data_IF_247634607961
#
_entry.id   IF_247634607961
#
_cell.length_a   1.000
_cell.length_b   1.000
_cell.length_c   1.000
_cell.angle_alpha   90.00
_cell.angle_beta   90.00
_cell.angle_gamma   90.00
#
_symmetry.space_group_name_H-M   'P 1'
#
loop_
_entity.id
_entity.type
_entity.pdbx_description
1 polymer ?
#
# COMPACT_ATOMS: atom_id res chain seq x y z
N UNK A 1 -6.74 -15.88 17.39
CA UNK A 1 -7.54 -14.78 16.88
C UNK A 1 -7.72 -14.50 15.52
N UNK A 2 -8.27 -14.45 14.76
CA UNK A 2 -8.64 -14.40 13.02
C UNK A 2 -8.06 -13.22 12.28
N UNK A 3 -7.03 -13.83 11.42
CA UNK A 3 -6.68 -12.29 10.59
C UNK A 3 -7.41 -11.94 9.67
N UNK A 4 -8.82 -12.41 9.91
CA UNK A 4 -10.23 -12.38 9.08
C UNK A 4 -10.54 -10.92 8.98
N UNK A 5 -10.18 -9.93 9.64
CA UNK A 5 -11.11 -8.73 9.82
C UNK A 5 -10.16 -7.34 8.49
N UNK A 6 -9.02 -7.22 8.84
CA UNK A 6 -8.04 -6.53 7.77
C UNK A 6 -8.43 -6.98 6.32
N UNK A 7 -8.48 -8.18 5.92
CA UNK A 7 -8.96 -9.26 4.83
C UNK A 7 -10.74 -9.18 4.42
N UNK A 8 -11.55 -8.47 5.44
CA UNK A 8 -12.75 -8.22 5.36
C UNK A 8 -13.04 -6.69 4.24
N UNK A 9 -12.32 -5.87 4.12
CA UNK A 9 -12.42 -4.62 3.65
C UNK A 9 -12.95 -5.19 2.18
N UNK A 10 -14.04 -4.72 1.17
CA UNK A 10 -14.19 -4.69 0.42
C UNK A 10 -13.87 -3.50 -0.94
N UNK A 11 -13.89 -3.87 -1.74
CA UNK A 11 -13.55 -2.11 -3.03
C UNK A 11 -14.47 -0.95 -2.96
N UNK A 12 -15.57 -1.39 -2.52
CA UNK A 12 -16.38 -0.10 -2.23
C UNK A 12 -16.29 0.73 -0.72
N UNK A 13 -15.27 0.03 0.16
CA UNK A 13 -15.02 0.91 1.59
C UNK A 13 -13.82 1.62 0.84
N UNK A 14 -12.91 1.64 -0.40
CA UNK A 14 -11.96 2.47 -0.79
C UNK A 14 -12.07 3.61 -1.09
N UNK A 15 -13.45 3.47 -1.76
CA UNK A 15 -14.25 4.45 -3.28
C UNK A 15 -14.59 5.35 -2.32
N UNK A 16 -14.58 5.62 -1.12
CA UNK A 16 -15.45 6.89 -0.31
C UNK A 16 -14.08 7.72 0.28
N UNK A 17 -12.44 6.87 0.20
CA UNK A 17 -11.53 7.69 0.28
C UNK A 17 -10.66 8.16 -0.40
N UNK A 18 -10.81 7.50 -1.56
CA UNK A 18 -9.71 7.47 -2.57
C UNK A 18 -9.33 8.80 -2.76
N UNK A 19 -9.81 9.86 -2.44
CA UNK A 19 -9.16 11.64 -2.59
C UNK A 19 -8.43 11.99 -1.19
N UNK A 20 -9.25 11.49 0.08
CA UNK A 20 -8.64 11.97 0.97
C UNK A 20 -7.56 11.22 1.76
N UNK A 21 -7.10 10.13 1.60
CA UNK A 21 -6.67 8.78 1.64
C UNK A 21 -5.13 9.46 0.75
N UNK A 22 -5.54 9.45 -0.78
CA UNK A 22 -4.00 10.30 -1.51
C UNK A 22 -3.25 11.37 -0.61
N UNK A 23 -4.17 12.54 -0.45
CA UNK A 23 -3.59 13.28 0.44
C UNK A 23 -2.93 13.15 1.86
N UNK A 24 -2.91 12.55 2.40
CA UNK A 24 -2.48 12.18 3.62
C UNK A 24 -1.31 11.25 3.13
N UNK A 25 -1.45 9.92 3.04
CA UNK A 25 -0.62 8.96 2.58
C UNK A 25 0.60 9.30 1.73
N UNK A 26 0.48 10.42 0.79
CA UNK A 26 1.39 10.47 -0.09
C UNK A 26 2.60 10.72 0.10
N UNK A 27 2.40 11.39 1.24
CA UNK A 27 4.36 12.07 1.55
C UNK A 27 5.26 10.59 2.48
N UNK A 28 4.04 10.21 2.83
CA UNK A 28 4.45 8.70 3.98
C UNK A 28 4.94 7.40 3.04
N UNK A 29 4.50 7.30 2.00
CA UNK A 29 4.60 6.26 0.79
C UNK A 29 5.92 6.78 -0.57
N UNK A 30 6.21 7.54 -0.46
CA UNK A 30 7.09 8.06 -1.25
C UNK A 30 8.93 7.63 -1.51
N UNK A 31 8.91 6.89 0.63
CA UNK A 31 10.53 6.44 1.00
C UNK A 31 10.20 5.21 0.20
N UNK A 32 8.83 4.33 1.13
CA UNK A 32 9.46 2.95 0.55
C UNK A 32 9.01 3.37 -0.91
N UNK A 33 8.19 3.85 -1.57
CA UNK A 33 7.95 3.93 -3.08
C UNK A 33 9.49 4.22 -3.89
N UNK A 34 10.38 5.04 -3.32
CA UNK A 34 11.22 5.12 -3.66
C UNK A 34 12.74 3.82 -3.83
N UNK A 35 12.56 3.19 -2.20
CA UNK A 35 13.37 2.22 -2.06
C UNK A 35 13.23 0.70 -2.90
N UNK A 36 11.65 0.61 -3.18
CA UNK A 36 11.28 -0.14 -3.75
C UNK A 36 11.74 -0.55 -5.51
N UNK A 37 11.19 0.77 -6.16
CA UNK A 37 11.80 0.71 -7.33
C UNK A 37 13.28 1.10 -7.89
N UNK A 38 13.97 1.80 -6.80
CA UNK A 38 15.36 1.85 -6.48
C UNK A 38 16.04 0.25 -6.96
N UNK A 39 15.18 -0.85 -5.81
CA UNK A 39 16.13 -2.10 -5.69
C UNK A 39 15.30 -2.96 -6.70
N UNK A 40 14.43 -2.84 -7.27
CA UNK A 40 13.69 -3.01 -8.15
C UNK A 40 14.36 -3.11 -9.32
N UNK A 41 14.85 -2.01 -9.85
CA UNK A 41 16.26 -1.46 -10.89
C UNK A 41 17.27 -1.93 -10.66
N UNK A 42 17.72 -2.27 -9.23
CA UNK A 42 19.06 -2.50 -9.39
C UNK A 42 19.01 -3.76 -9.91
N UNK A 43 18.08 -5.13 -9.58
CA UNK A 43 18.25 -6.08 -10.18
C UNK A 43 17.53 -6.58 -11.45
N UNK A 44 16.63 -6.01 -11.77
CA UNK A 44 16.13 -5.68 -13.38
C UNK A 44 16.07 -4.33 -14.24
N UNK A 45 16.75 -3.52 -14.60
CA UNK A 45 16.80 -2.45 -14.81
C UNK A 45 15.47 -1.92 -15.92
N UNK A 46 14.42 -1.15 -15.51
CA UNK A 46 13.57 -0.46 -16.21
C UNK A 46 13.96 -0.07 -17.77
N UNK A 47 14.88 0.07 -18.08
CA UNK A 47 15.46 0.15 -19.55
C UNK A 47 14.86 -1.14 -20.01
N UNK A 48 15.02 -2.30 -19.35
CA UNK A 48 15.01 -3.90 -19.95
C UNK A 48 13.87 -3.92 -19.57
N UNK A 49 12.39 -2.83 -19.16
CA UNK A 49 11.34 -3.47 -19.20
C UNK A 49 10.77 -4.32 -20.39
N UNK A 50 9.99 -5.52 -19.97
CA UNK A 50 9.16 -6.03 -21.26
C UNK A 50 7.52 -5.60 -20.93
N UNK A 51 7.47 -5.70 -19.69
CA UNK A 51 5.94 -4.71 -18.98
C UNK A 51 5.99 -5.09 -17.81
N UNK A 52 4.75 -3.84 -17.13
CA UNK A 52 4.91 -3.73 -15.54
C UNK A 52 3.76 -3.37 -15.74
N UNK A 53 3.84 -4.43 -14.30
CA UNK A 53 1.98 -4.40 -13.55
C UNK A 53 2.26 -4.00 -11.97
N UNK A 54 1.49 -2.97 -11.81
CA UNK A 54 1.26 -2.49 -10.44
C UNK A 54 -0.17 -2.84 -9.91
N UNK A 55 -0.11 -4.33 -9.01
CA UNK A 55 -0.68 -5.44 -8.33
C UNK A 55 -1.47 -4.22 -7.40
N UNK A 56 -2.75 -3.74 -6.95
CA UNK A 56 -2.98 -3.68 -5.97
C UNK A 56 -2.88 -1.95 -6.08
N UNK A 57 -2.58 -1.15 -6.95
CA UNK A 57 -2.15 0.11 -7.51
C UNK A 57 -2.77 1.13 -7.04
N UNK A 58 -3.97 1.18 -6.03
CA UNK A 58 -4.32 2.44 -5.40
C UNK A 58 -5.00 3.28 -6.29
N UNK A 59 -4.48 4.55 -6.24
CA UNK A 59 -4.83 6.22 -6.82
C UNK A 59 -3.70 5.82 -7.30
N UNK A 60 -3.05 4.94 -7.82
CA UNK A 60 -1.43 5.34 -8.76
C UNK A 60 -0.28 5.62 -8.26
N UNK A 61 0.24 5.89 -6.96
CA UNK A 61 1.21 6.62 -6.48
C UNK A 61 2.57 5.66 -6.81
N UNK A 62 2.74 4.74 -6.86
CA UNK A 62 3.85 3.75 -6.99
C UNK A 62 3.89 4.01 -9.67
N UNK A 63 2.79 3.68 -9.79
CA UNK A 63 3.04 3.83 -11.29
C UNK A 63 3.04 5.10 -11.53
N UNK A 64 2.79 6.27 -10.91
CA UNK A 64 3.25 7.50 -10.66
C UNK A 64 4.85 8.01 -10.83
N UNK A 65 5.26 7.26 -9.78
CA UNK A 65 6.62 7.37 -9.41
C UNK A 65 7.87 6.48 -10.06
N UNK A 66 7.36 5.40 -11.01
CA UNK A 66 7.81 5.07 -12.07
C UNK A 66 7.93 5.72 -13.09
N UNK A 67 6.82 6.22 -13.79
CA UNK A 67 6.47 7.19 -14.75
C UNK A 67 7.80 8.43 -14.66
N UNK A 68 7.70 8.95 -13.42
CA UNK A 68 8.44 10.08 -13.08
C UNK A 68 10.12 9.77 -13.28
N UNK A 69 10.49 8.61 -12.54
CA UNK A 69 11.36 8.17 -12.51
C UNK A 69 12.33 7.43 -13.63
N UNK A 70 11.58 6.56 -14.24
CA UNK A 70 12.19 5.91 -15.50
C UNK A 70 11.27 5.91 -16.67
N UNK A 71 10.63 6.57 -16.68
CA UNK A 71 9.50 6.82 -17.45
C UNK A 71 10.08 7.25 -18.62
N UNK A 72 11.50 7.64 -19.14
CA UNK A 72 11.88 7.93 -20.05
C UNK A 72 13.04 6.70 -20.63
N UNK A 73 13.40 5.79 -19.67
CA UNK A 73 13.90 4.49 -20.42
C UNK A 73 13.01 3.50 -20.25
N UNK A 74 11.91 3.12 -19.90
CA UNK A 74 11.04 1.74 -19.97
C UNK A 74 10.64 2.16 -21.83
N UNK A 75 11.36 1.01 -22.36
CA UNK A 75 10.84 0.65 -24.08
C UNK A 75 9.31 1.25 -23.96
N UNK A 76 9.19 1.65 -24.99
CA UNK A 76 7.78 2.46 -25.63
C UNK A 76 6.44 1.05 -25.91
N UNK A 77 7.46 0.37 -26.21
CA UNK A 77 6.71 -1.21 -26.46
C UNK A 77 6.02 -1.67 -25.30
N UNK A 78 6.62 -1.48 -23.55
CA UNK A 78 6.57 -2.18 -22.84
C UNK A 78 4.62 -1.62 -22.34
N UNK A 79 4.22 -2.53 -22.08
CA UNK A 79 2.68 -1.79 -21.52
C UNK A 79 3.13 -1.80 -20.24
N UNK A 80 2.37 -0.65 -19.55
CA UNK A 80 2.02 -0.16 -18.33
C UNK A 80 0.65 -0.75 -17.65
N UNK A 81 0.86 -1.50 -17.01
CA UNK A 81 -0.92 -1.56 -15.90
C UNK A 81 -1.03 -1.28 -14.75
N UNK A 82 -2.09 -1.18 -14.29
CA UNK A 82 -2.47 -0.50 -13.29
C UNK A 82 -4.05 -1.35 -12.89
N UNK A 83 -3.53 -2.37 -12.27
CA UNK A 83 -4.80 -3.40 -11.71
C UNK A 83 -4.92 -3.17 -10.21
N UNK A 84 -6.83 -2.88 -9.68
CA UNK A 84 -6.75 -2.85 -8.00
C UNK A 84 -8.60 -3.48 -8.55
N UNK A 85 -8.87 -3.75 -7.20
CA UNK A 85 -9.86 -4.03 -7.00
C UNK A 85 -11.24 -3.03 -6.63
N UNK A 86 -10.96 -2.11 -6.51
CA UNK A 86 -11.53 -0.35 -6.18
C UNK A 86 -11.90 -0.02 -7.49
N UNK A 87 -13.45 0.24 -8.19
CA UNK A 87 -13.57 0.97 -9.35
C UNK A 87 -12.81 2.86 -8.83
N UNK A 88 -13.42 3.22 -7.41
CA UNK A 88 -12.94 4.31 -6.93
C UNK A 88 -11.35 4.35 -7.22
N UNK A 89 -10.49 4.08 -6.74
CA UNK A 89 -9.09 4.24 -7.14
C UNK A 89 -8.23 4.29 -8.69
N UNK A 90 -9.34 3.06 -9.06
CA UNK A 90 -8.80 2.71 -10.71
C UNK A 90 -9.41 4.72 -11.31
N UNK A 91 -10.46 5.03 -10.86
CA UNK A 91 -11.38 6.30 -11.19
C UNK A 91 -10.11 7.85 -10.86
N UNK A 92 -9.35 7.53 -9.89
CA UNK A 92 -8.15 7.97 -9.45
C UNK A 92 -7.02 7.87 -10.67
N UNK A 93 -6.31 6.81 -10.79
CA UNK A 93 -5.86 6.56 -11.95
C UNK A 93 -6.01 6.90 -13.49
N UNK A 94 -7.36 6.85 -13.95
CA UNK A 94 -7.65 7.31 -14.98
C UNK A 94 -8.07 8.86 -15.05
N UNK A 95 -8.35 9.52 -13.81
CA UNK A 95 -7.97 11.25 -13.79
C UNK A 95 -6.77 11.11 -13.97
N UNK A 96 -5.88 11.22 -13.30
CA UNK A 96 -4.00 11.18 -13.53
C UNK A 96 -3.70 11.26 -14.95
N UNK A 97 -4.26 9.99 -15.60
CA UNK A 97 -3.54 9.57 -16.66
C UNK A 97 -4.52 11.07 -18.03
N UNK A 98 -5.79 11.44 -17.80
CA UNK A 98 -6.10 12.37 -18.22
C UNK A 98 -5.54 13.71 -18.20
N UNK A 99 -5.06 14.22 -16.83
CA UNK A 99 -4.65 15.51 -16.77
C UNK A 99 -3.43 15.48 -17.80
N UNK A 100 -2.45 14.08 -17.43
CA UNK A 100 -1.12 14.40 -18.03
C UNK A 100 -1.58 14.14 -19.33
N UNK A 101 -2.36 13.69 -20.29
CA UNK A 101 -2.30 13.83 -21.80
C UNK A 101 -1.66 13.00 -22.29
N UNK A 102 -2.07 13.10 -24.30
CA UNK A 102 -1.42 11.78 -24.89
C UNK A 102 -0.02 12.16 -24.91
N UNK A 103 0.78 12.98 -24.86
CA UNK A 103 1.92 12.53 -24.95
C UNK A 103 3.01 12.28 -23.55
N UNK A 104 2.28 11.87 -22.37
CA UNK A 104 2.78 11.65 -21.37
C UNK A 104 2.99 9.88 -21.45
N UNK A 105 4.10 9.30 -21.06
CA UNK A 105 3.98 7.71 -20.67
C UNK A 105 3.05 7.27 -20.08
N UNK A 106 1.96 8.32 -19.33
CA UNK A 106 0.61 8.03 -18.83
C UNK A 106 -0.74 7.40 -19.60
N UNK A 107 -0.50 7.98 -20.75
CA UNK A 107 -1.35 7.61 -22.02
C UNK A 107 -1.22 6.39 -22.66
N UNK A 108 -0.27 5.38 -22.44
CA UNK A 108 -0.01 3.89 -22.34
C UNK A 108 -0.52 2.97 -20.99
N UNK A 109 -0.59 3.77 -19.90
CA UNK A 109 -0.91 2.96 -18.98
C UNK A 109 -2.43 2.49 -19.15
N UNK A 110 -2.45 1.09 -19.15
CA UNK A 110 -4.09 0.77 -18.78
C UNK A 110 -3.87 0.26 -17.25
N UNK A 111 -5.75 0.50 -17.05
CA UNK A 111 -6.21 0.30 -16.23
C UNK A 111 -6.88 -0.86 -16.03
N UNK A 112 -7.24 -2.02 -15.19
CA UNK A 112 -7.74 -3.42 -14.73
C UNK A 112 -8.44 -3.21 -13.92
N UNK A 113 -10.07 -3.66 -13.57
CA UNK A 113 -10.30 -4.01 -12.18
C UNK A 113 -10.00 -5.19 -12.24
N UNK A 114 -8.87 -5.41 -11.09
CA UNK A 114 -8.47 -6.92 -10.96
C UNK A 114 -8.73 -7.38 -9.73
N UNK A 115 -8.58 -8.41 -8.58
CA UNK A 115 -8.51 -8.45 -7.14
C UNK A 115 -6.93 -9.34 -7.68
N UNK A 116 -5.86 -8.67 -6.69
CA UNK A 116 -4.32 -9.12 -6.33
C UNK A 116 -4.10 -10.86 -6.02
N UNK A 117 -5.34 -11.12 -5.94
CA UNK A 117 -4.55 -12.90 -5.35
C UNK A 117 -5.56 -13.42 -6.98
N UNK A 118 -5.90 -12.79 -8.07
CA UNK A 118 -6.20 -13.66 -9.18
C UNK A 118 -6.20 -12.41 -10.32
N UNK A 119 -5.10 -12.54 -10.85
CA UNK A 119 -4.75 -11.99 -12.30
C UNK A 119 -4.98 -12.55 -13.52
N UNK A 120 -6.27 -13.01 -13.45
CA UNK A 120 -6.65 -13.67 -14.54
C UNK A 120 -7.22 -13.17 -15.96
N UNK A 121 -6.48 -12.15 -16.23
CA UNK A 121 -6.36 -11.01 -17.27
C UNK A 121 -5.08 -10.79 -17.53
N UNK A 122 -3.96 -11.24 -16.71
CA UNK A 122 -2.68 -11.24 -16.97
C UNK A 122 -2.17 -12.76 -17.21
N UNK A 123 -1.49 -12.84 -18.75
CA UNK A 123 -0.97 -13.86 -19.10
C UNK A 123 0.89 -14.33 -18.36
N UNK A 124 0.62 -15.83 -18.20
CA UNK A 124 1.60 -16.41 -17.98
C UNK A 124 3.10 -15.76 -18.41
N UNK A 125 4.04 -15.22 -17.38
CA UNK A 125 5.34 -14.75 -18.37
C UNK A 125 5.38 -13.30 -18.79
N UNK A 126 4.19 -12.83 -18.89
CA UNK A 126 3.81 -11.54 -19.86
C UNK A 126 4.82 -10.03 -19.40
N UNK A 127 5.00 -10.26 -18.03
CA UNK A 127 5.38 -8.91 -17.29
C UNK A 127 7.11 -9.13 -16.82
N UNK A 128 7.89 -8.02 -16.98
CA UNK A 128 9.25 -8.15 -16.02
C UNK A 128 9.43 -8.05 -14.98
N UNK A 129 8.21 -6.92 -14.57
CA UNK A 129 8.10 -5.80 -13.20
C UNK A 129 6.57 -6.40 -12.72
N UNK A 130 6.45 -7.25 -11.17
CA UNK A 130 5.44 -6.66 -10.46
C UNK A 130 5.64 -5.60 -9.20
N UNK A 131 5.14 -4.29 -8.98
CA UNK A 131 5.08 -4.13 -7.89
C UNK A 131 3.93 -3.84 -7.17
N UNK A 132 3.99 -3.93 -5.71
CA UNK A 132 2.64 -3.85 -4.86
C UNK A 132 2.69 -3.21 -3.54
N UNK A 133 2.33 -2.48 -3.59
CA UNK A 133 3.08 -1.00 -2.32
C UNK A 133 1.61 -1.34 -1.33
N UNK A 134 2.31 -1.62 -0.32
CA UNK A 134 1.45 -1.64 0.89
C UNK A 134 0.03 -2.32 0.66
N UNK A 135 -0.14 -3.55 -0.21
CA UNK A 135 -0.91 -4.38 -0.34
C UNK A 135 -0.99 -5.71 0.33
N UNK A 136 0.09 -6.63 0.12
CA UNK A 136 -0.30 -8.09 0.08
C UNK A 136 -0.60 -8.55 1.70
N UNK A 137 -0.04 -7.83 2.47
CA UNK A 137 -0.24 -8.00 3.97
C UNK A 137 -1.79 -7.75 4.11
N UNK A 138 -2.34 -6.90 3.54
CA UNK A 138 -4.04 -6.94 3.42
C UNK A 138 -5.49 -7.40 2.49
N UNK A 139 -4.54 -8.68 1.99
CA UNK A 139 -5.07 -9.31 1.16
C UNK A 139 -5.38 -10.60 1.87
N UNK A 140 -6.86 -11.44 2.09
CA UNK A 140 -7.28 -12.41 2.64
C UNK A 140 -6.26 -13.93 2.49
N UNK A 141 -5.91 -13.84 1.20
CA UNK A 141 -4.41 -15.05 0.79
C UNK A 141 -3.42 -14.78 0.64
N UNK A 142 -2.61 -13.85 1.37
CA UNK A 142 -1.38 -13.34 0.59
C UNK A 142 -0.49 -14.28 -0.25
N UNK A 143 -0.38 -16.16 0.08
CA UNK A 143 0.62 -16.34 -0.56
C UNK A 143 -0.23 -16.89 -2.03
N UNK A 144 -1.31 -16.39 -2.27
CA UNK A 144 -2.26 -16.36 -3.53
C UNK A 144 -1.34 -15.23 -4.45
N UNK A 145 -1.62 -14.07 -3.56
CA UNK A 145 -1.12 -13.22 -4.37
C UNK A 145 0.85 -13.05 -4.96
N UNK A 146 1.16 -13.50 -3.92
CA UNK A 146 2.60 -13.72 -4.64
C UNK A 146 2.27 -14.97 -6.04
N UNK A 147 2.17 -15.84 -5.72
CA UNK A 147 2.20 -17.07 -6.14
C UNK A 147 1.51 -16.58 -7.96
N UNK A 148 0.32 -15.25 -7.92
CA UNK A 148 0.13 -15.34 -9.36
C UNK A 148 1.10 -14.02 -9.90
N UNK A 149 1.66 -12.87 -8.60
CA UNK A 149 3.21 -12.30 -9.10
C UNK A 149 3.78 -13.21 -9.55
N UNK A 150 3.82 -14.40 -9.13
CA UNK A 150 5.46 -15.12 -9.92
C UNK A 150 4.88 -15.86 -11.38
N UNK A 151 3.49 -15.98 -11.47
CA UNK A 151 2.95 -16.76 -12.57
C UNK A 151 2.98 -15.81 -13.41
N UNK A 152 2.57 -14.20 -13.16
CA UNK A 152 2.67 -13.34 -14.31
C UNK A 152 3.89 -12.82 -15.05
N UNK A 153 5.16 -13.08 -13.81
CA UNK A 153 6.59 -12.83 -14.38
C UNK A 153 7.24 -13.51 -15.35
N UNK A 154 7.64 -13.08 -16.07
CA UNK A 154 8.72 -13.76 -17.15
C UNK A 154 9.85 -14.36 -16.08
N UNK A 155 10.70 -15.02 -16.79
CA UNK A 155 11.47 -15.64 -16.15
C UNK A 155 12.55 -14.57 -15.81
N UNK A 156 13.24 -14.64 -14.55
CA UNK A 156 14.11 -13.55 -13.89
C UNK A 156 13.53 -12.14 -13.91
N UNK A 157 11.99 -12.23 -14.01
CA UNK A 157 10.83 -11.13 -13.24
C UNK A 157 11.27 -10.69 -12.00
N UNK A 158 10.83 -9.33 -11.90
CA UNK A 158 10.91 -9.16 -10.19
C UNK A 158 10.01 -8.85 -9.73
N UNK A 159 9.62 -8.97 -8.44
CA UNK A 159 8.16 -8.62 -7.63
C UNK A 159 9.12 -7.61 -6.75
N UNK A 160 8.45 -6.38 -6.47
CA UNK A 160 8.71 -5.39 -5.39
C UNK A 160 7.65 -5.34 -4.92
N UNK A 161 7.27 -5.40 -3.13
CA UNK A 161 6.58 -4.86 -2.18
C UNK A 161 6.61 -4.30 -0.92
N UNK A 162 5.66 -3.70 -0.63
CA UNK A 162 6.14 -2.97 0.73
C UNK A 162 4.60 -3.49 1.68
N UNK A 163 5.39 -3.30 3.27
CA UNK A 163 4.35 -3.53 4.03
C UNK A 163 4.52 -2.81 5.71
N UNK A 164 3.52 -2.64 6.31
CA UNK A 164 3.95 -2.35 7.81
C UNK A 164 5.01 -3.04 8.64
N UNK A 165 6.08 -2.96 9.06
CA UNK A 165 6.54 -3.57 10.66
C UNK A 165 5.69 -2.86 11.64
N UNK A 166 5.75 -1.82 11.84
CA UNK A 166 4.51 -0.85 12.88
C UNK A 166 5.03 0.75 12.58
N UNK A 167 4.06 1.48 13.36
CA UNK A 167 3.59 2.83 13.53
C UNK A 167 3.41 3.50 14.99
N UNK A 168 3.45 4.86 15.19
CA UNK A 168 2.97 5.29 15.96
C UNK A 168 1.60 5.42 15.74
N UNK A 169 1.07 5.83 14.37
CA UNK A 169 0.21 5.52 13.71
C UNK A 169 -1.01 4.49 13.69
N UNK A 170 -0.37 3.46 14.07
CA UNK A 170 -0.99 2.28 14.25
C UNK A 170 -1.83 2.33 15.78
N UNK A 171 -0.25 2.59 16.39
CA UNK A 171 -0.74 2.71 18.16
C UNK A 171 -1.47 3.30 17.98
N UNK A 172 -2.10 4.35 18.05
CA UNK A 172 -2.85 5.24 18.46
C UNK A 172 -4.70 4.56 17.56
N UNK A 173 -4.65 4.12 16.65
CA UNK A 173 -5.34 3.27 16.37
C UNK A 173 -6.18 2.17 17.29
N UNK A 174 -5.09 1.30 17.74
CA UNK A 174 -5.45 0.46 19.06
C UNK A 174 -5.99 1.07 20.59
N UNK A 175 -5.96 2.20 20.45
CA UNK A 175 -6.71 2.98 21.76
C UNK A 175 -8.05 2.64 21.62
N UNK A 176 -8.75 2.28 20.30
CA UNK A 176 -9.97 1.68 20.53
C UNK A 176 -10.88 1.17 21.56
N UNK A 177 -10.02 0.17 22.20
CA UNK A 177 -10.58 -0.81 23.02
C UNK A 177 -10.89 -0.10 24.15
N UNK A 178 -9.85 0.99 24.48
CA UNK A 178 -9.84 1.75 25.52
C UNK A 178 -11.28 2.14 25.89
N UNK A 179 -11.90 2.46 24.77
CA UNK A 179 -13.46 3.09 24.40
C UNK A 179 -14.55 2.67 24.60
N UNK A 180 -13.98 1.33 23.76
CA UNK A 180 -14.98 -0.22 23.58
C UNK A 180 -14.56 -0.97 23.50
N UNK A 181 -14.51 -1.82 24.73
CA UNK A 181 -13.74 -3.04 24.91
C UNK A 181 -14.17 -4.25 24.63
N UNK A 182 -15.59 -4.71 23.65
CA UNK A 182 -16.26 -4.94 23.12
C UNK A 182 -15.62 -5.10 21.48
N UNK A 183 -14.51 -4.18 21.13
CA UNK A 183 -13.71 -3.44 19.76
C UNK A 183 -12.69 -4.20 19.70
N UNK A 184 -11.84 -4.57 18.85
CA UNK A 184 -10.42 -4.63 18.55
C UNK A 184 -9.74 -4.32 17.61
N UNK A 185 -8.99 -3.48 17.39
CA UNK A 185 -8.26 -3.18 15.62
C UNK A 185 -7.66 -4.65 15.56
N UNK A 186 -8.03 -4.98 14.31
CA UNK A 186 -7.73 -6.24 13.40
C UNK A 186 -5.89 -5.75 13.58
N UNK A 187 -5.17 -6.92 14.07
CA UNK A 187 -3.75 -7.30 13.76
C UNK A 187 -3.12 -7.12 12.43
N UNK A 188 -2.11 -6.67 12.11
CA UNK A 188 -1.29 -6.85 11.34
C UNK A 188 -0.64 -8.66 11.17
N UNK A 189 -0.70 -9.20 10.08
CA UNK A 189 -0.41 -10.79 10.16
C UNK A 189 0.79 -10.78 10.57
N UNK A 190 1.66 -11.32 11.13
CA UNK A 190 3.07 -11.23 11.96
C UNK A 190 4.23 -11.61 10.88
N UNK A 191 4.00 -12.84 10.22
CA UNK A 191 4.92 -12.91 9.09
C UNK A 191 5.00 -11.71 8.04
N UNK A 192 4.56 -10.69 7.99
CA UNK A 192 4.14 -9.33 7.14
C UNK A 192 5.09 -7.91 8.06
N UNK A 193 5.53 -8.41 9.50
CA UNK A 193 5.66 -7.57 10.10
C UNK A 193 7.53 -7.60 10.95
N UNK A 194 8.17 -8.37 9.94
CA UNK A 194 9.29 -8.50 9.99
C UNK A 194 10.18 -8.87 8.76
N UNK A 195 11.26 -8.48 8.57
CA UNK A 195 12.13 -8.53 7.48
C UNK A 195 12.61 -9.73 7.60
N UNK A 196 12.33 -10.78 8.23
CA UNK A 196 12.50 -12.39 7.70
C UNK A 196 11.02 -13.07 7.60
N UNK A 197 10.25 -12.38 8.45
CA UNK A 197 8.51 -13.03 8.30
C UNK A 197 8.89 -12.62 6.76
N UNK A 198 8.75 -11.64 6.09
CA UNK A 198 8.54 -11.02 4.75
C UNK A 198 9.76 -11.76 3.67
N UNK A 199 10.47 -12.22 4.07
CA UNK A 199 11.49 -13.03 3.20
C UNK A 199 11.43 -14.43 3.12
N UNK A 200 10.57 -14.78 4.55
CA UNK A 200 9.92 -16.55 3.91
C UNK A 200 8.66 -16.67 3.68
N UNK A 201 8.00 -15.80 3.30
CA UNK A 201 6.78 -15.87 2.53
C UNK A 201 7.13 -15.43 1.17
N UNK A 202 7.89 -14.55 0.48
CA UNK A 202 8.41 -14.41 -1.27
C UNK A 202 9.19 -15.89 -1.17
N UNK A 203 10.08 -16.49 -0.56
CA UNK A 203 10.99 -17.45 -0.78
C UNK A 203 9.59 -18.65 -0.86
N UNK A 204 8.63 -18.63 0.00
CA UNK A 204 7.70 -20.22 -0.55
C UNK A 204 6.92 -20.00 -1.05
N UNK A 205 6.99 -18.90 -1.36
CA UNK A 205 6.11 -18.08 -2.97
C UNK A 205 6.70 -19.12 -3.95
N UNK A 206 8.64 -19.05 -4.17
CA UNK A 206 9.53 -19.46 -5.21
C UNK A 206 10.12 -18.46 -5.46
N UNK A 207 10.01 -17.05 -4.93
CA UNK A 207 11.40 -15.88 -4.99
C UNK A 207 12.65 -16.48 -4.84
N UNK A 208 13.18 -16.19 -5.57
CA UNK A 208 14.71 -16.42 -4.83
C UNK A 208 15.41 -14.72 -5.32
N UNK A 209 16.72 -14.73 -4.45
CA UNK A 209 17.55 -13.32 -4.32
C UNK A 209 16.52 -12.07 -3.66
N UNK A 210 16.03 -12.75 -2.80
CA UNK A 210 15.22 -12.23 -1.95
C UNK A 210 15.87 -11.27 -0.97
N UNK A 211 15.60 -10.24 -1.50
CA UNK A 211 16.71 -9.03 -0.19
C UNK A 211 14.98 -8.25 1.06
N UNK A 212 14.75 -7.95 2.01
CA UNK A 212 14.41 -7.41 2.67
C UNK A 212 14.86 -5.75 3.32
N UNK A 213 14.16 -4.80 3.37
CA UNK A 213 14.64 -3.92 3.57
C UNK A 213 13.86 -2.82 4.32
N UNK A 214 14.29 -2.72 5.73
CA UNK A 214 13.76 -1.67 6.64
C UNK A 214 13.81 0.08 5.91
N UNK A 215 12.67 0.42 6.24
CA UNK A 215 12.62 2.16 5.78
C UNK A 215 11.88 2.50 7.16
N UNK A 216 12.32 3.57 7.80
CA UNK A 216 11.96 4.75 8.43
C UNK A 216 11.13 5.55 7.67
N UNK A 217 9.98 5.58 8.00
CA UNK A 217 9.24 7.09 7.72
C UNK A 217 8.51 7.50 8.33
N UNK A 218 7.72 8.82 7.83
CA UNK A 218 7.41 9.70 9.32
C UNK A 218 5.88 10.56 8.77
N UNK A 219 4.88 10.55 9.41
CA UNK A 219 3.65 10.98 8.69
C UNK A 219 3.80 12.47 9.49
N UNK A 220 3.64 13.55 8.78
CA UNK A 220 3.49 14.53 9.35
C UNK A 220 1.68 14.62 9.57
N UNK A 221 1.53 15.67 10.45
CA UNK A 221 0.29 16.12 11.39
C UNK A 221 0.65 17.95 11.46
N UNK A 222 -0.18 18.54 10.93
CA UNK A 222 -0.52 20.23 11.56
C UNK A 222 -0.70 20.33 12.88
N UNK A 223 -2.14 19.48 13.30
CA UNK A 223 -2.35 19.88 14.43
C UNK A 223 -3.03 18.20 15.28
N UNK A 224 -3.06 18.01 16.35
CA UNK A 224 -3.64 16.91 17.10
C UNK A 224 -5.08 16.66 16.20
N UNK A 225 -5.79 17.77 16.97
CA UNK A 225 -7.31 17.35 17.14
C UNK A 225 -7.63 16.92 15.24
N UNK A 226 -7.27 17.90 14.17
CA UNK A 226 -7.63 17.63 13.10
C UNK A 226 -6.89 16.10 12.31
N UNK A 227 -5.70 15.92 13.23
CA UNK A 227 -5.12 14.22 12.81
C UNK A 227 -6.22 13.10 13.56
N UNK A 228 -6.51 13.62 14.78
CA UNK A 228 -7.18 12.29 15.86
C UNK A 228 -8.70 12.66 14.87
N UNK A 229 -9.45 13.24 14.80
CA UNK A 229 -10.87 13.28 14.18
C UNK A 229 -10.62 12.67 12.40
N UNK A 230 -9.52 12.62 11.61
CA UNK A 230 -8.72 12.08 10.63
C UNK A 230 -9.07 10.68 10.64
N UNK A 231 -7.80 9.96 11.50
CA UNK A 231 -7.70 8.68 11.98
C UNK A 231 -8.93 7.94 12.15
N UNK A 232 -9.92 8.66 13.32
CA UNK A 232 -10.58 7.96 14.10
C UNK A 232 -12.36 8.19 12.76
N UNK A 233 -12.16 8.57 11.78
CA UNK A 233 -13.31 8.69 11.32
C UNK A 233 -13.38 8.67 9.70
N UNK A 234 -12.18 8.30 8.95
CA UNK A 234 -11.56 8.88 7.72
C UNK A 234 -10.96 7.55 7.22
N UNK A 235 -10.23 6.77 8.20
CA UNK A 235 -9.61 5.36 7.36
C UNK A 235 -10.65 4.39 7.12
N UNK A 236 -10.47 3.40 6.35
CA UNK A 236 -11.63 2.76 6.26
C UNK A 236 -11.81 1.36 7.38
N UNK A 237 -10.72 1.30 7.71
CA UNK A 237 -11.00 0.17 9.36
C UNK A 237 -11.28 0.93 10.72
N UNK A 238 -10.81 2.37 10.63
CA UNK A 238 -11.53 2.81 11.77
C UNK A 238 -12.84 3.19 11.62
N UNK A 239 -13.45 3.60 10.24
CA UNK A 239 -14.74 3.78 9.95
C UNK A 239 -15.71 2.46 9.74
N UNK A 240 -15.70 1.40 9.69
CA UNK A 240 -16.20 0.44 10.08
C UNK A 240 -15.93 -0.13 11.55
N UNK A 241 -15.27 0.41 12.42
CA UNK A 241 -15.29 -0.17 13.47
C UNK A 241 -16.02 1.17 14.42
N UNK A 242 -15.75 2.50 13.59
CA UNK A 242 -16.50 3.60 14.71
C UNK A 242 -18.08 3.50 14.39
N UNK A 243 -18.58 3.39 13.19
CA UNK A 243 -20.12 3.44 12.79
C UNK A 243 -21.16 3.28 13.97
N UNK A 244 -21.08 2.00 14.85
CA UNK A 244 -22.03 2.28 16.06
C UNK A 244 -22.09 2.85 16.88
N UNK A 245 -20.57 3.64 16.92
CA UNK A 245 -20.49 4.66 18.65
C UNK A 245 -21.04 5.88 18.56
N UNK A 246 -21.24 6.18 19.34
CA UNK A 246 -22.31 7.53 19.66
C UNK A 246 -21.16 8.43 19.40
N UNK A 247 -20.89 10.16 19.19
CA UNK A 247 -20.64 10.92 18.86
C UNK A 247 -19.55 11.08 20.38
N UNK A 248 -20.22 10.71 21.45
CA UNK A 248 -19.45 10.84 22.94
C UNK A 248 -18.30 9.50 22.57
N UNK A 249 -18.38 8.88 22.46
CA UNK A 249 -17.48 7.94 22.15
C UNK A 249 -16.48 8.06 21.40
N UNK A 250 -16.66 8.41 20.02
CA UNK A 250 -15.66 9.17 18.98
C UNK A 250 -14.96 9.89 20.01
N UNK A 251 -15.75 11.33 20.05
CA UNK A 251 -14.51 11.80 20.66
C UNK A 251 -13.51 11.51 22.08
N UNK A 252 -14.43 11.00 23.39
CA UNK A 252 -13.48 10.39 23.65
C UNK A 252 -11.75 9.61 23.19
N UNK A 253 -12.42 8.63 22.19
CA UNK A 253 -11.22 8.34 21.65
C UNK A 253 -10.37 9.67 20.83
N UNK A 254 -10.83 10.47 20.26
CA UNK A 254 -9.94 11.37 20.15
C UNK A 254 -9.32 12.29 20.97
N UNK A 255 -9.66 12.28 22.42
CA UNK A 255 -8.94 12.58 23.00
C UNK A 255 -7.97 11.64 23.41
N UNK A 256 -8.34 10.57 23.41
CA UNK A 256 -6.95 9.82 23.88
C UNK A 256 -5.81 9.42 23.09
N UNK A 257 -6.60 10.04 21.74
CA UNK A 257 -4.94 9.76 20.62
C UNK A 257 -4.37 11.34 20.74
N UNK A 258 -5.12 12.33 20.96
CA UNK A 258 -4.23 13.63 20.97
C UNK A 258 -3.47 13.81 22.55
N UNK A 259 -4.06 12.61 23.53
CA UNK A 259 -3.01 12.51 24.60
C UNK A 259 -1.96 11.72 24.30
N UNK A 260 -2.13 10.83 23.70
CA UNK A 260 -1.00 10.25 23.64
C UNK A 260 -0.31 10.48 22.56
N UNK A 261 -0.65 11.11 21.55
CA UNK A 261 0.28 11.94 20.18
C UNK A 261 1.11 13.23 21.28
N UNK A 262 0.34 14.02 22.09
CA UNK A 262 1.37 15.02 22.70
C UNK A 262 2.62 14.53 23.42
N UNK A 263 2.45 12.83 24.22
CA UNK A 263 3.66 11.91 24.62
C UNK A 263 4.54 11.59 23.44
N UNK A 264 4.35 10.98 22.07
CA UNK A 264 4.97 10.45 21.50
C UNK A 264 5.70 11.94 20.09
N UNK A 265 5.08 12.88 20.54
CA UNK A 265 5.85 14.23 19.43
C UNK A 265 4.78 15.00 20.43
N UNK A 266 5.53 15.79 21.24
CA UNK A 266 5.01 16.93 22.16
C UNK A 266 4.48 18.59 21.61
N UNK A 267 5.24 18.37 20.00
CA UNK A 267 4.93 19.85 19.29
C UNK A 267 3.75 19.84 18.29
N UNK A 268 3.16 20.36 17.84
CA UNK A 268 2.58 20.61 16.08
C UNK A 268 3.03 21.56 16.09
N UNK A 269 2.83 22.50 14.92
CA UNK A 269 3.15 20.86 13.48
C UNK A 269 4.15 19.94 13.81
N UNK A 270 4.07 18.53 13.81
CA UNK A 270 4.81 17.57 13.88
C UNK A 270 4.64 16.48 13.21
N UNK A 271 5.97 14.95 13.69
CA UNK A 271 5.39 13.78 12.50
C UNK A 271 5.80 12.31 14.08
N UNK A 272 4.43 11.89 13.08
CA UNK A 272 4.40 10.31 13.99
C UNK A 272 5.38 9.52 13.28
N UNK A 273 6.34 8.70 13.74
CA UNK A 273 7.26 7.84 13.62
C UNK A 273 6.69 6.19 12.71
N UNK A 274 6.99 5.38 11.62
CA UNK A 274 6.89 4.62 11.32
C UNK A 274 8.02 4.11 10.72
N UNK A 275 8.11 2.55 10.52
CA UNK A 275 8.88 1.45 9.55
C UNK A 275 8.12 0.66 8.79
N UNK A 276 8.40 0.91 7.61
CA UNK A 276 8.28 0.43 6.09
C UNK A 276 8.94 -1.00 6.02
N UNK A 277 8.34 -2.01 5.69
CA UNK A 277 9.41 -3.01 4.69
C UNK A 277 9.43 -3.09 3.50
N UNK A 278 10.32 -3.00 2.64
CA UNK A 278 10.45 -3.07 1.15
C UNK A 278 11.15 -4.45 1.05
N UNK A 279 10.44 -5.10 0.28
CA UNK A 279 10.55 -6.50 -0.29
C UNK A 279 10.93 -6.67 -1.48
N UNK A 280 11.83 -7.29 -2.39
CA UNK A 280 12.33 -7.43 -3.27
C UNK A 280 13.12 -9.16 -4.12
N UNK A 281 11.98 -9.58 -5.48
CA UNK A 281 12.94 -10.69 -5.57
C UNK A 281 12.76 -11.17 -6.77
N UNK A 282 13.92 -12.63 -7.75
CA UNK A 282 13.42 -12.55 -9.01
C UNK A 282 12.54 -14.13 -8.64
N UNK A 283 12.11 -14.44 -9.74
CA UNK A 283 11.04 -15.63 -10.63
C UNK A 283 12.18 -16.41 -10.97
#
# INVERSE_FOLDING_TARGET
>A
MDSSELSSTKGDDWNVLASEYASITSQTSLLPIGLMLSRANALHPFAHATGILDNGCGPGPVMSRIIQDYGHEIPSSSPLTCADFSDGMLAQVRAAKERAGPGSPWARVEVRNQNAMDLCEVADGSVSHVTAGMVYFMVPEPQKALQESLRVLEPDGVLALSAWEGSEWLDLMNLLPKVRPDKTMPTLPVAWTSTGGIKGEMEKAGFRDVEVHECPVTMAFQDYESYARFFSTKLPQMVALTTDMSEVEVGKLQALMVEEMKKMCPEAPGALKGVSLVGVGRK
#
